data_IF_556659053205
#
_entry.id   IF_556659053205
#
_cell.length_a   1.000
_cell.length_b   1.000
_cell.length_c   1.000
_cell.angle_alpha   90.00
_cell.angle_beta   90.00
_cell.angle_gamma   90.00
#
_symmetry.space_group_name_H-M   'P 1'
#
loop_
_entity.id
_entity.type
_entity.pdbx_description
1 polymer ?
#
# COMPACT_ATOMS: atom_id res chain seq x y z
N UNK A 1 74.31 2.51 -29.19
CA UNK A 1 73.54 1.70 -28.18
C UNK A 1 73.80 2.09 -27.05
N UNK A 2 73.17 2.52 -25.85
CA UNK A 2 71.55 2.12 -26.11
C UNK A 2 70.68 2.90 -25.05
N UNK A 3 69.74 3.18 -25.75
CA UNK A 3 69.09 4.17 -24.72
C UNK A 3 68.10 3.59 -24.18
N UNK A 4 68.42 2.80 -22.25
CA UNK A 4 67.33 2.67 -21.07
C UNK A 4 66.32 3.94 -20.83
N UNK A 5 65.11 3.96 -21.14
CA UNK A 5 64.45 4.50 -20.60
C UNK A 5 64.16 3.65 -19.90
N UNK A 6 64.60 4.25 -18.27
CA UNK A 6 63.76 3.43 -16.54
C UNK A 6 62.31 4.70 -16.88
N UNK A 7 61.50 3.97 -17.61
CA UNK A 7 59.71 4.49 -16.60
C UNK A 7 59.25 4.41 -15.55
N UNK A 8 60.22 5.69 -14.57
CA UNK A 8 59.93 5.78 -13.24
C UNK A 8 58.53 6.29 -13.40
N UNK A 9 57.87 5.06 -12.84
CA UNK A 9 56.06 5.45 -12.37
C UNK A 9 55.78 6.06 -11.59
N UNK A 10 55.55 7.24 -11.67
CA UNK A 10 55.26 8.11 -10.42
C UNK A 10 54.29 7.38 -8.96
N UNK A 11 54.74 7.32 -7.90
CA UNK A 11 53.84 6.02 -6.97
C UNK A 11 53.06 6.94 -6.48
N UNK A 12 52.77 8.38 -6.61
CA UNK A 12 51.59 9.05 -6.23
C UNK A 12 50.70 9.04 -6.99
N UNK A 13 50.59 8.27 -8.34
CA UNK A 13 49.35 7.89 -9.03
C UNK A 13 48.87 7.06 -9.01
N UNK A 14 49.67 5.37 -8.24
CA UNK A 14 49.34 4.39 -7.97
C UNK A 14 48.59 4.29 -7.04
N UNK A 15 48.71 5.42 -5.52
CA UNK A 15 48.05 5.27 -4.31
C UNK A 15 46.79 5.42 -4.74
N UNK A 16 46.74 7.37 -6.15
CA UNK A 16 45.60 7.29 -5.99
C UNK A 16 44.52 6.93 -6.78
N UNK A 17 44.83 5.94 -7.62
CA UNK A 17 43.83 4.94 -8.07
C UNK A 17 43.21 4.02 -7.29
N UNK A 18 43.94 3.37 -6.57
CA UNK A 18 43.56 2.33 -5.24
C UNK A 18 42.70 3.60 -4.09
N UNK A 19 42.68 4.09 -4.09
CA UNK A 19 41.72 5.52 -3.34
C UNK A 19 40.80 5.50 -4.04
N UNK A 20 40.77 5.86 -5.15
CA UNK A 20 39.47 5.75 -5.92
C UNK A 20 38.67 4.63 -6.10
N UNK A 21 39.42 3.92 -6.22
CA UNK A 21 38.96 2.00 -6.49
C UNK A 21 38.15 1.68 -4.97
N UNK A 22 38.57 1.82 -3.88
CA UNK A 22 38.22 1.81 -2.58
C UNK A 22 36.97 2.69 -2.03
N UNK A 23 36.67 4.12 -2.36
CA UNK A 23 35.77 4.75 -2.77
C UNK A 23 34.70 4.34 -3.51
N UNK A 24 34.92 3.72 -4.63
CA UNK A 24 33.94 3.29 -5.42
C UNK A 24 33.06 2.48 -4.75
N UNK A 25 33.82 1.23 -4.50
CA UNK A 25 33.92 -0.29 -3.76
C UNK A 25 32.70 0.09 -2.33
N UNK A 26 33.29 1.21 -1.55
CA UNK A 26 32.59 1.93 -0.58
C UNK A 26 31.29 2.07 -0.68
N UNK A 27 30.69 3.33 -1.78
CA UNK A 27 29.67 3.24 -2.50
C UNK A 27 28.61 2.49 -3.03
N UNK A 28 29.20 1.59 -3.79
CA UNK A 28 28.86 0.06 -3.79
C UNK A 28 28.19 -0.77 -2.49
N UNK A 29 28.76 -0.76 -1.63
CA UNK A 29 28.45 -1.18 -0.29
C UNK A 29 27.14 -0.43 0.66
N UNK A 30 27.78 1.04 0.54
CA UNK A 30 26.48 1.68 1.04
C UNK A 30 25.24 1.74 0.31
N UNK A 31 25.05 2.20 -1.20
CA UNK A 31 23.96 1.88 -1.88
C UNK A 31 22.83 0.08 -2.05
N UNK A 32 23.75 -0.51 -1.41
CA UNK A 32 23.55 -1.83 -1.53
C UNK A 32 23.06 -2.03 -0.05
N UNK A 33 23.35 -1.75 1.10
CA UNK A 33 22.75 -1.78 2.17
C UNK A 33 21.44 -0.84 2.32
N UNK A 34 21.71 0.44 1.66
CA UNK A 34 20.29 1.30 1.50
C UNK A 34 19.04 0.61 1.05
N UNK A 35 18.90 0.01 0.29
CA UNK A 35 18.20 -1.13 -0.28
C UNK A 35 17.63 -2.18 0.42
N UNK A 36 18.63 -2.67 1.05
CA UNK A 36 18.12 -3.73 2.29
C UNK A 36 17.32 -2.86 3.46
N UNK A 37 18.00 -1.54 3.68
CA UNK A 37 16.88 -1.35 5.00
C UNK A 37 15.82 -0.51 4.24
N UNK A 38 15.40 -0.27 2.90
CA UNK A 38 13.87 0.29 2.81
C UNK A 38 12.86 -0.88 2.38
N UNK A 39 13.41 -2.73 2.25
CA UNK A 39 13.17 -3.53 2.08
C UNK A 39 12.65 -4.02 3.76
N UNK A 40 13.51 -4.11 4.44
CA UNK A 40 13.25 -4.41 6.14
C UNK A 40 11.96 -3.43 6.39
N UNK A 41 12.26 -2.04 6.28
CA UNK A 41 11.09 -1.22 6.93
C UNK A 41 10.11 -1.26 5.83
N UNK A 42 9.81 -1.71 4.94
CA UNK A 42 8.37 -1.74 4.12
C UNK A 42 7.73 -3.04 4.83
N UNK A 43 8.69 -4.00 4.89
CA UNK A 43 7.88 -5.20 5.69
C UNK A 43 7.69 -5.17 6.92
N UNK A 44 8.15 -4.32 7.75
CA UNK A 44 7.93 -4.16 9.34
C UNK A 44 6.11 -3.32 9.20
N UNK A 45 6.49 -2.56 8.25
CA UNK A 45 4.97 -1.66 8.21
C UNK A 45 4.03 -2.31 7.75
N UNK A 46 4.06 -3.31 6.79
CA UNK A 46 2.78 -4.08 6.07
C UNK A 46 2.48 -5.05 7.08
N UNK A 47 1.14 -5.15 6.89
CA UNK A 47 -0.15 -5.76 8.02
C UNK A 47 -0.22 -7.18 7.70
N UNK A 48 1.44 -7.79 6.58
CA UNK A 48 1.92 -9.15 6.46
C UNK A 48 1.57 -10.46 7.41
N UNK A 49 1.79 -10.61 8.39
CA UNK A 49 1.79 -10.89 9.43
C UNK A 49 0.79 -11.05 10.49
N UNK A 50 0.02 -9.95 10.40
CA UNK A 50 -1.28 -10.02 11.07
C UNK A 50 -2.56 -10.40 10.10
N UNK A 51 -3.16 -11.95 10.80
CA UNK A 51 -3.84 -12.64 10.00
C UNK A 51 -5.69 -12.10 10.14
N UNK A 52 -5.61 -11.69 11.23
CA UNK A 52 -7.30 -11.22 11.14
C UNK A 52 -7.25 -10.10 10.49
N UNK A 53 -6.54 -8.52 10.49
CA UNK A 53 -6.43 -7.90 9.43
C UNK A 53 -6.64 -8.39 8.25
N UNK A 54 -5.73 -9.02 7.75
CA UNK A 54 -5.69 -9.58 6.08
C UNK A 54 -7.11 -10.45 5.90
N UNK A 55 -7.83 -11.09 6.84
CA UNK A 55 -9.14 -11.96 6.85
C UNK A 55 -10.06 -10.64 6.62
N UNK A 56 -9.88 -9.72 7.50
CA UNK A 56 -11.03 -8.51 7.28
C UNK A 56 -10.71 -8.08 5.90
N UNK A 57 -9.69 -7.68 5.56
CA UNK A 57 -9.13 -6.88 4.50
C UNK A 57 -9.85 -7.67 3.35
N UNK A 58 -9.96 -9.11 3.08
CA UNK A 58 -10.25 -10.17 2.45
C UNK A 58 -11.50 -9.92 2.40
N UNK A 59 -12.79 -10.17 3.52
CA UNK A 59 -13.99 -10.21 3.25
C UNK A 59 -14.28 -9.26 2.89
N UNK A 60 -14.08 -7.62 2.98
CA UNK A 60 -14.26 -6.15 2.84
C UNK A 60 -14.14 -6.15 0.96
N UNK A 61 -13.01 -6.70 0.56
CA UNK A 61 -12.87 -6.60 -1.28
C UNK A 61 -13.73 -7.59 -1.84
N UNK A 62 -14.13 -8.75 -0.73
CA UNK A 62 -15.16 -9.86 -1.56
C UNK A 62 -16.23 -9.28 -1.56
N UNK A 63 -16.95 -8.89 -0.36
CA UNK A 63 -18.31 -8.06 -0.60
C UNK A 63 -18.25 -6.75 -1.44
N UNK A 64 -17.29 -6.14 -1.58
CA UNK A 64 -17.01 -4.69 -2.45
C UNK A 64 -17.48 -5.20 -3.87
N UNK A 65 -16.46 -6.37 -4.02
CA UNK A 65 -16.43 -6.86 -5.66
C UNK A 65 -18.18 -7.56 -5.92
N UNK A 66 -18.56 -8.01 -5.12
CA UNK A 66 -20.01 -9.19 -5.38
C UNK A 66 -21.11 -7.82 -5.27
N UNK A 67 -20.73 -6.91 -4.47
CA UNK A 67 -21.84 -6.15 -4.88
C UNK A 67 -21.48 -4.99 -6.37
N UNK A 68 -20.31 -5.05 -6.34
CA UNK A 68 -20.04 -4.49 -7.92
C UNK A 68 -20.44 -5.44 -8.89
N UNK A 69 -20.87 -6.68 -9.05
CA UNK A 69 -20.73 -7.84 -9.56
C UNK A 69 -22.83 -7.95 -9.97
N UNK A 70 -23.13 -7.61 -9.07
CA UNK A 70 -24.93 -7.44 -8.88
C UNK A 70 -25.74 -6.54 -9.28
N UNK A 71 -27.07 -6.82 -9.43
CA UNK A 71 -28.32 -5.76 -10.46
C UNK A 71 -27.98 -4.01 -9.06
N UNK A 72 -28.36 -3.58 -10.02
CA UNK A 72 -28.48 -1.92 -9.23
C UNK A 72 -29.48 -2.16 -8.26
N UNK A 73 -29.43 -1.77 -6.82
CA UNK A 73 -30.27 -1.72 -5.69
C UNK A 73 -29.97 -3.53 -5.14
N UNK A 74 -29.06 -3.61 -4.84
CA UNK A 74 -28.57 -5.06 -4.06
C UNK A 74 -27.67 -4.36 -3.29
N UNK A 75 -27.97 -4.81 -1.99
CA UNK A 75 -27.63 -4.62 -0.48
C UNK A 75 -26.99 -5.89 0.42
N UNK A 76 -25.72 -4.96 1.02
CA UNK A 76 -25.11 -5.96 1.59
C UNK A 76 -24.82 -5.44 3.07
N UNK A 77 -24.93 -6.22 3.95
CA UNK A 77 -24.82 -5.03 5.73
C UNK A 77 -23.10 -5.65 5.77
N UNK A 78 -22.62 -5.04 6.16
CA UNK A 78 -20.92 -4.88 6.59
C UNK A 78 -21.36 -4.42 7.97
N UNK A 79 -20.66 -5.38 9.12
CA UNK A 79 -20.19 -5.33 10.47
C UNK A 79 -18.56 -5.24 10.66
N UNK A 80 -18.30 -4.07 11.21
CA UNK A 80 -16.54 -4.15 11.92
C UNK A 80 -16.39 -4.45 13.14
N UNK A 81 -15.17 -5.54 13.40
CA UNK A 81 -14.96 -5.67 14.92
C UNK A 81 -14.73 -4.05 14.97
N UNK A 82 -14.78 -4.66 16.45
CA UNK A 82 -14.45 -3.24 17.71
C UNK A 82 -13.06 -2.65 17.40
N UNK A 83 -11.50 -4.44 17.28
CA UNK A 83 -10.57 -4.12 17.42
C UNK A 83 -10.25 -5.21 16.62
N UNK A 84 -8.63 -5.03 15.75
CA UNK A 84 -7.85 -5.79 15.36
C UNK A 84 -6.82 -6.35 16.16
N UNK A 85 -6.50 -7.54 16.52
CA UNK A 85 -5.01 -7.73 17.41
C UNK A 85 -5.28 -6.91 18.21
N UNK A 86 -5.97 -6.74 19.13
CA UNK A 86 -5.94 -5.72 20.64
C UNK A 86 -5.79 -4.44 20.33
N UNK A 87 -5.82 -4.15 18.51
CA UNK A 87 -5.69 -2.44 18.34
C UNK A 87 -6.70 -1.82 17.77
N UNK A 88 -6.71 -0.52 18.17
CA UNK A 88 -7.86 0.68 16.84
C UNK A 88 -7.47 0.15 15.12
N UNK A 89 -7.75 0.41 14.66
CA UNK A 89 -8.02 0.54 12.99
C UNK A 89 -8.82 1.38 12.43
N UNK A 90 -8.11 1.80 11.12
CA UNK A 90 -8.84 2.81 10.08
C UNK A 90 -9.37 1.96 8.78
N UNK A 91 -10.87 1.74 8.22
CA UNK A 91 -10.38 1.31 6.45
C UNK A 91 -10.83 2.39 5.74
N UNK A 92 -9.95 3.03 4.41
CA UNK A 92 -10.21 3.56 3.55
C UNK A 92 -10.19 2.86 2.89
N UNK A 93 -11.26 2.84 2.00
CA UNK A 93 -12.24 2.48 0.53
C UNK A 93 -12.15 3.62 -0.27
N UNK A 94 -11.05 3.24 -1.13
CA UNK A 94 -10.81 3.58 -2.66
C UNK A 94 -11.35 2.87 -3.47
N UNK A 95 -11.12 3.76 -4.74
CA UNK A 95 -11.72 3.06 -6.39
C UNK A 95 -10.94 2.09 -6.66
N UNK A 96 -10.18 1.24 -6.57
CA UNK A 96 -9.41 0.24 -6.70
C UNK A 96 -8.79 -0.67 -5.78
N UNK A 97 -8.59 -0.10 -4.22
CA UNK A 97 -8.12 -0.67 -3.67
C UNK A 97 -8.59 -0.16 -2.20
N UNK A 98 -8.50 -1.46 -1.22
CA UNK A 98 -9.11 -0.61 0.57
C UNK A 98 -7.38 -0.66 0.97
N UNK A 99 -7.59 -0.31 2.02
CA UNK A 99 -6.17 0.32 3.00
C UNK A 99 -7.16 -0.02 3.96
N UNK A 100 -6.02 -0.83 5.00
CA UNK A 100 -6.42 -1.35 6.70
C UNK A 100 -5.06 -0.62 7.45
N UNK A 101 -5.15 0.78 8.33
CA UNK A 101 -4.28 1.26 9.00
C UNK A 101 -4.53 0.76 10.69
N UNK A 102 -3.41 0.49 11.01
CA UNK A 102 -3.40 0.54 12.05
C UNK A 102 -2.33 1.15 12.95
N UNK A 103 -2.05 1.21 13.64
CA UNK A 103 -1.13 2.29 14.47
C UNK A 103 0.22 2.29 14.03
N UNK A 104 0.88 1.33 13.57
CA UNK A 104 2.38 1.46 13.08
C UNK A 104 2.25 0.29 11.99
N UNK A 105 0.67 -0.15 11.38
CA UNK A 105 0.89 -1.51 10.21
C UNK A 105 0.11 -0.83 9.44
N UNK A 106 0.01 -1.38 7.89
CA UNK A 106 -0.95 -0.62 6.70
C UNK A 106 -1.25 -2.10 6.18
N UNK A 107 -2.36 -2.44 5.88
CA UNK A 107 -2.78 -3.66 5.20
C UNK A 107 -3.34 -2.96 3.77
N UNK A 108 -2.63 -3.53 2.43
CA UNK A 108 -3.67 -3.41 1.72
C UNK A 108 -4.24 -4.33 0.98
N UNK A 109 -6.17 -4.18 0.29
CA UNK A 109 -6.47 -5.04 -0.74
C UNK A 109 -6.69 -4.45 -2.03
N UNK A 110 -6.10 -4.97 -2.94
CA UNK A 110 -6.95 -4.51 -4.02
C UNK A 110 -8.25 -4.75 -4.08
N UNK A 111 -8.87 -4.31 -5.55
CA UNK A 111 -10.56 -4.67 -5.43
C UNK A 111 -10.91 -4.40 -6.89
N UNK A 112 -11.98 -4.84 -7.43
CA UNK A 112 -11.91 -4.33 -9.00
C UNK A 112 -12.35 -2.87 -9.02
N UNK A 113 -11.90 -2.53 -10.08
CA UNK A 113 -12.41 -0.63 -10.37
C UNK A 113 -13.51 -0.63 -9.87
N UNK A 114 -14.30 0.10 -9.05
CA UNK A 114 -15.58 0.66 -8.67
C UNK A 114 -15.66 2.61 -8.58
N UNK A 115 -16.55 2.69 -8.62
CA UNK A 115 -17.40 4.10 -8.52
C UNK A 115 -17.88 4.87 -6.84
N UNK A 116 -17.19 5.03 -5.87
CA UNK A 116 -17.25 5.58 -4.98
C UNK A 116 -18.46 6.59 -4.93
N UNK A 117 -19.52 6.92 -4.35
CA UNK A 117 -20.45 8.32 -4.36
C UNK A 117 -20.73 8.36 -2.50
N UNK A 118 -21.05 9.48 -2.29
CA UNK A 118 -21.26 9.93 -1.17
C UNK A 118 -23.35 10.15 -1.46
N UNK A 119 -23.98 10.35 0.02
CA UNK A 119 -25.56 10.41 -0.10
C UNK A 119 -25.92 11.55 -1.09
N UNK A 120 -25.11 12.16 -1.94
CA UNK A 120 -26.02 13.29 -3.22
C UNK A 120 -25.58 12.11 -3.85
N UNK A 121 -25.32 11.28 -4.61
CA UNK A 121 -24.98 10.58 -5.32
C UNK A 121 -23.64 11.04 -6.15
N UNK A 122 -22.81 12.00 -6.03
CA UNK A 122 -21.39 12.39 -6.39
C UNK A 122 -20.63 11.31 -5.88
N UNK A 123 -19.69 11.36 -6.93
CA UNK A 123 -18.30 10.20 -7.05
C UNK A 123 -17.47 10.90 -6.10
N UNK A 124 -17.20 10.38 -5.37
CA UNK A 124 -15.67 10.80 -4.28
C UNK A 124 -14.70 9.40 -4.39
N UNK A 125 -13.65 10.02 -4.27
CA UNK A 125 -12.40 9.13 -4.10
C UNK A 125 -12.35 7.97 -3.44
N UNK A 126 -12.65 8.48 -2.07
CA UNK A 126 -12.40 7.50 -0.97
C UNK A 126 -13.28 7.63 0.47
N UNK A 127 -13.81 6.76 1.53
CA UNK A 127 -14.45 6.68 2.29
C UNK A 127 -13.57 6.07 3.09
N UNK A 128 -13.86 6.54 4.71
CA UNK A 128 -13.74 5.99 5.60
C UNK A 128 -14.25 5.08 6.26
N UNK A 129 -14.24 3.70 7.20
CA UNK A 129 -15.15 2.85 7.68
C UNK A 129 -14.33 3.03 8.97
N UNK A 130 -15.09 2.79 10.26
CA UNK A 130 -14.56 3.04 11.53
C UNK A 130 -14.97 1.03 12.60
N UNK A 131 -14.19 1.19 13.32
CA UNK A 131 -13.99 0.05 14.22
C UNK A 131 -15.67 0.11 14.91
N UNK A 132 -16.40 -1.18 15.03
CA UNK A 132 -17.09 -1.30 15.78
C UNK A 132 -18.58 -0.93 15.16
N UNK A 133 -18.73 -0.10 14.18
CA UNK A 133 -19.16 0.13 13.22
C UNK A 133 -20.33 -0.68 11.91
N UNK A 134 -21.63 -0.71 11.98
CA UNK A 134 -22.08 -1.32 10.66
C UNK A 134 -22.37 0.00 9.65
N UNK A 135 -22.25 -0.75 8.21
CA UNK A 135 -22.16 -0.50 7.27
C UNK A 135 -23.51 -1.21 5.97
N UNK A 136 -24.07 -0.39 5.74
CA UNK A 136 -25.23 -1.33 4.31
C UNK A 136 -24.31 -0.68 3.18
N UNK A 137 -23.85 -1.52 2.24
CA UNK A 137 -22.85 -1.10 1.45
C UNK A 137 -24.35 -1.83 0.28
N UNK A 138 -24.48 -0.49 -0.99
CA UNK A 138 -25.58 -0.83 -2.01
C UNK A 138 -25.26 -0.40 -3.20
N UNK A 139 -25.70 -1.05 -4.61
CA UNK A 139 -24.86 -1.20 -5.47
C UNK A 139 -26.04 0.15 -6.17
N UNK A 140 -25.46 1.40 -6.68
CA UNK A 140 -26.34 2.50 -7.30
C UNK A 140 -26.06 2.76 -8.28
N UNK A 141 -26.55 3.83 -9.12
CA UNK A 141 -26.56 4.63 -9.97
C UNK A 141 -25.88 6.17 -9.55
N UNK A 142 -24.53 6.97 -9.91
CA UNK A 142 -24.84 8.34 -9.93
C UNK A 142 -25.35 9.15 -10.54
N UNK A 143 -25.03 10.44 -10.45
CA UNK A 143 -25.69 11.37 -11.53
C UNK A 143 -25.13 11.51 -13.01
N UNK A 144 -24.82 10.64 -13.30
CA UNK A 144 -23.93 9.96 -14.94
C UNK A 144 -24.86 8.90 -15.33
N UNK A 145 -25.75 8.39 -14.51
CA UNK A 145 -25.99 6.92 -14.45
C UNK A 145 -24.78 5.76 -14.89
N UNK A 146 -24.04 5.50 -13.80
CA UNK A 146 -22.79 4.95 -13.90
C UNK A 146 -23.25 3.97 -12.81
N UNK A 147 -22.63 3.01 -12.79
CA UNK A 147 -22.55 2.06 -11.41
C UNK A 147 -21.83 2.05 -10.50
N UNK A 148 -21.81 2.04 -9.15
CA UNK A 148 -21.47 2.92 -8.54
C UNK A 148 -21.29 2.39 -7.24
N UNK A 149 -21.16 2.11 -6.42
CA UNK A 149 -21.10 1.96 -4.43
C UNK A 149 -21.43 3.21 -3.69
N UNK A 150 -22.30 3.14 -2.85
CA UNK A 150 -22.39 3.68 -1.85
C UNK A 150 -22.60 3.17 -0.08
N UNK A 151 -21.89 3.74 0.50
CA UNK A 151 -21.64 3.33 1.38
C UNK A 151 -22.49 3.87 2.43
N UNK A 152 -23.60 3.29 3.56
CA UNK A 152 -24.68 4.00 4.72
C UNK A 152 -24.11 3.42 5.93
N UNK A 153 -23.79 4.77 6.88
CA UNK A 153 -23.28 3.84 8.48
C UNK A 153 -24.91 3.91 8.93
N UNK A 154 -24.82 2.41 9.61
CA UNK A 154 -26.37 1.92 10.62
C UNK A 154 -26.32 1.89 12.17
N UNK A 155 -26.83 3.14 12.75
CA UNK A 155 -26.62 3.23 13.96
C UNK A 155 -27.48 2.39 14.63
#
# INVERSE_FOLDING_TARGET
MKHDKNLKIDSKGIISIEYLFLIFLTIIIIFSLLSFFQSVFESINNLEENIEGRTLLKKISSNINEINSLDDGYTKELTLPNEISNSYYEIILKSNEIILETYNKKGISITFPINLVNSQFQTINETKLYPGEKYLLKKVKNNNNLSSIYIQHLT
#
